data_IF_487535980756
#
_entry.id   IF_487535980756
#
_cell.length_a   1.000
_cell.length_b   1.000
_cell.length_c   1.000
_cell.angle_alpha   90.00
_cell.angle_beta   90.00
_cell.angle_gamma   90.00
#
_symmetry.space_group_name_H-M   'P 1'
#
loop_
_entity.id
_entity.type
_entity.pdbx_description
1 polymer ?
#
# COMPACT_ATOMS: atom_id res chain seq x y z
N UNK A 1 -7.70 1.14 26.29
CA UNK A 1 -7.43 2.11 24.70
C UNK A 1 -8.24 0.97 23.91
N UNK A 2 -8.79 1.52 22.86
CA UNK A 2 -9.43 0.42 21.79
C UNK A 2 -8.30 1.19 20.51
N UNK A 3 -7.54 0.37 20.07
CA UNK A 3 -6.39 0.11 19.21
C UNK A 3 -6.94 0.68 17.68
N UNK A 4 -6.63 1.51 17.37
CA UNK A 4 -6.97 2.17 15.68
C UNK A 4 -6.92 1.00 14.91
N UNK A 5 -6.39 0.63 14.97
CA UNK A 5 -6.54 -0.82 13.66
C UNK A 5 -7.03 -2.14 13.52
N UNK A 6 -8.23 -1.97 14.81
CA UNK A 6 -8.96 -3.13 15.11
C UNK A 6 -10.39 -2.58 14.74
N UNK A 7 -11.00 -1.44 14.48
CA UNK A 7 -11.73 -1.17 14.03
C UNK A 7 -11.81 -0.32 12.83
N UNK A 8 -11.04 -0.62 12.01
CA UNK A 8 -10.58 -0.20 10.12
C UNK A 8 -10.85 -1.27 9.75
N UNK A 9 -10.61 -2.27 9.96
CA UNK A 9 -10.59 -3.70 9.57
C UNK A 9 -11.48 -4.93 9.89
N UNK A 10 -12.87 -4.84 10.38
CA UNK A 10 -13.64 -5.31 11.03
C UNK A 10 -14.37 -6.01 10.05
N UNK A 11 -14.53 -5.39 8.85
CA UNK A 11 -14.83 -6.36 7.60
C UNK A 11 -14.09 -6.49 6.82
N UNK A 12 -14.86 -8.04 5.66
CA UNK A 12 -14.11 -8.53 5.11
C UNK A 12 -13.24 -7.70 3.83
N UNK A 13 -11.93 -7.53 3.44
CA UNK A 13 -11.58 -6.65 2.79
C UNK A 13 -11.94 -6.90 1.51
N UNK A 14 -12.13 -5.88 0.64
CA UNK A 14 -12.28 -5.97 -0.87
C UNK A 14 -10.52 -6.63 -1.66
N UNK A 15 -10.80 -7.77 -2.06
CA UNK A 15 -9.53 -7.86 -2.49
C UNK A 15 -8.23 -7.04 -4.01
N UNK A 16 -10.29 -6.71 -4.61
CA UNK A 16 -10.15 -5.51 -5.76
C UNK A 16 -9.48 -4.19 -5.29
N UNK A 17 -9.09 -4.27 -3.56
CA UNK A 17 -8.19 -3.06 -3.27
C UNK A 17 -7.12 -3.16 -2.70
N UNK A 18 -6.53 -4.40 -2.94
CA UNK A 18 -5.56 -4.75 -2.25
C UNK A 18 -4.54 -4.99 -3.59
N UNK A 19 -2.94 -4.57 -3.14
CA UNK A 19 -1.94 -4.98 -4.29
C UNK A 19 -1.26 -5.25 -2.79
N UNK A 20 -0.31 -6.61 -3.66
CA UNK A 20 1.05 -7.55 -3.18
C UNK A 20 2.00 -7.66 -4.29
N UNK A 21 2.73 -7.32 -3.36
CA UNK A 21 4.30 -7.55 -4.01
C UNK A 21 5.55 -7.97 -3.58
N UNK A 22 5.85 -8.90 -3.81
CA UNK A 22 7.63 -9.59 -3.61
C UNK A 22 8.07 -8.36 -3.75
N UNK A 23 9.07 -8.14 -2.57
CA UNK A 23 10.15 -6.99 -3.15
C UNK A 23 11.54 -8.01 -3.62
N UNK A 24 11.31 -7.39 -4.75
CA UNK A 24 13.00 -7.59 -5.36
C UNK A 24 13.76 -6.59 -5.28
N UNK A 25 15.31 -7.37 -5.48
CA UNK A 25 16.66 -6.22 -5.64
C UNK A 25 16.69 -5.12 -6.07
N UNK A 26 15.65 -5.07 -6.95
CA UNK A 26 16.06 -3.52 -7.49
C UNK A 26 14.49 -2.72 -7.02
N UNK A 27 13.83 -3.01 -6.48
CA UNK A 27 12.74 -2.42 -5.82
C UNK A 27 13.44 -1.85 -4.33
N UNK A 28 14.16 -2.67 -3.70
CA UNK A 28 14.73 -2.11 -2.26
C UNK A 28 15.92 -1.26 -2.57
N UNK A 29 16.50 -1.05 -3.91
CA UNK A 29 17.65 -0.43 -4.46
C UNK A 29 17.15 1.38 -5.24
N UNK A 30 15.54 1.25 -5.68
CA UNK A 30 15.12 2.32 -6.56
C UNK A 30 13.90 2.29 -6.50
N UNK A 31 12.91 3.00 -7.10
CA UNK A 31 11.35 3.12 -7.18
C UNK A 31 10.62 1.36 -6.57
N UNK A 32 9.37 1.30 -5.85
CA UNK A 32 8.78 -0.25 -6.27
C UNK A 32 7.93 -0.36 -7.69
N UNK A 33 8.36 -1.33 -8.18
CA UNK A 33 6.93 -1.73 -9.45
C UNK A 33 6.00 -2.30 -8.80
N UNK A 34 4.82 -2.03 -9.28
CA UNK A 34 4.00 -2.19 -8.38
C UNK A 34 3.05 -3.50 -9.55
N UNK A 35 2.52 -4.54 -8.88
CA UNK A 35 1.54 -4.86 -9.59
C UNK A 35 0.89 -4.55 -10.49
N UNK A 36 0.85 -4.51 -12.11
CA UNK A 36 0.02 -3.61 -12.74
C UNK A 36 -1.77 -4.16 -12.54
N UNK A 37 -2.07 -5.33 -12.98
CA UNK A 37 -3.29 -5.94 -12.30
C UNK A 37 -4.50 -5.39 -11.42
N UNK A 38 -3.22 -5.33 -10.30
CA UNK A 38 -3.98 -5.12 -9.09
C UNK A 38 -3.95 -3.53 -8.40
N UNK A 39 -2.57 -2.94 -9.07
CA UNK A 39 -2.41 -1.50 -9.06
C UNK A 39 -3.78 -0.89 -9.75
N UNK A 40 -4.04 -1.17 -11.33
CA UNK A 40 -5.05 -0.72 -11.90
C UNK A 40 -6.39 -0.91 -11.05
N UNK A 41 -6.63 -2.11 -10.68
CA UNK A 41 -7.82 -2.35 -9.91
C UNK A 41 -8.19 -1.30 -8.83
N UNK A 42 -7.26 -0.73 -8.31
CA UNK A 42 -7.06 -0.24 -6.75
C UNK A 42 -7.50 1.59 -7.84
N UNK A 43 -7.10 1.70 -8.74
CA UNK A 43 -6.99 2.89 -9.09
C UNK A 43 -8.02 3.11 -9.90
N UNK A 44 -9.01 2.35 -10.27
CA UNK A 44 -10.09 2.14 -11.13
C UNK A 44 -11.38 2.84 -9.97
N UNK A 45 -11.17 2.68 -8.48
CA UNK A 45 -11.61 2.66 -7.14
C UNK A 45 -11.27 4.25 -6.76
N UNK A 46 -10.17 4.35 -6.29
CA UNK A 46 -9.59 5.41 -5.90
C UNK A 46 -9.78 6.79 -6.51
N UNK A 47 -10.44 8.26 -5.52
CA UNK A 47 -11.74 8.64 -6.10
C UNK A 47 -12.22 9.09 -6.61
N UNK A 48 -13.35 7.72 -7.24
CA UNK A 48 -13.60 7.68 -8.93
C UNK A 48 -13.13 7.51 -9.51
N UNK A 49 -11.78 7.08 -10.08
CA UNK A 49 -10.99 7.28 -11.03
C UNK A 49 -9.62 7.97 -11.37
N UNK A 50 -8.29 6.90 -10.84
CA UNK A 50 -7.37 7.94 -11.41
C UNK A 50 -7.13 8.26 -12.34
N UNK A 51 -6.53 9.03 -13.27
CA UNK A 51 -5.78 9.67 -14.68
C UNK A 51 -4.89 9.29 -14.85
N UNK A 52 -4.80 9.40 -16.45
CA UNK A 52 -3.25 8.94 -16.35
C UNK A 52 -2.51 10.28 -16.18
N UNK A 53 -2.66 11.47 -16.35
CA UNK A 53 -2.66 12.47 -16.18
C UNK A 53 -1.86 13.04 -14.68
N UNK A 54 -2.93 12.49 -14.31
CA UNK A 54 -2.21 12.92 -11.86
C UNK A 54 -1.28 11.44 -12.47
N UNK A 55 -1.25 10.29 -12.77
CA UNK A 55 -0.57 9.88 -12.62
C UNK A 55 1.24 9.85 -13.20
N UNK A 56 1.00 10.50 -14.72
CA UNK A 56 2.35 11.38 -15.41
C UNK A 56 3.03 11.83 -14.29
N UNK A 57 2.12 12.85 -13.83
CA UNK A 57 2.63 14.36 -13.34
C UNK A 57 3.16 13.91 -11.88
N UNK A 58 2.65 12.30 -11.08
CA UNK A 58 2.83 11.84 -9.92
C UNK A 58 1.83 12.76 -9.11
N UNK A 59 1.05 11.29 -8.12
CA UNK A 59 -0.32 11.68 -7.99
C UNK A 59 0.51 11.26 -6.20
N UNK A 60 0.48 12.35 -5.29
CA UNK A 60 1.12 12.35 -3.52
C UNK A 60 0.15 11.20 -3.36
N UNK A 61 0.29 9.94 -2.27
CA UNK A 61 -0.81 9.09 -1.57
C UNK A 61 0.25 9.02 -0.19
N UNK A 62 -1.00 8.94 0.57
CA UNK A 62 -0.81 8.92 2.05
C UNK A 62 -0.65 7.63 1.88
N UNK A 63 0.18 6.92 3.18
CA UNK A 63 0.04 5.09 3.53
C UNK A 63 0.28 5.47 4.79
N UNK A 64 -0.46 4.60 5.57
CA UNK A 64 -0.08 4.45 7.29
C UNK A 64 0.34 2.93 7.73
N UNK A 65 1.32 2.96 8.12
CA UNK A 65 1.61 1.71 9.32
C UNK A 65 0.34 2.00 10.18
N UNK A 66 -0.32 1.03 10.74
CA UNK A 66 -1.76 0.98 11.69
C UNK A 66 -0.82 0.27 12.57
N UNK A 67 0.42 -0.26 12.85
CA UNK A 67 0.74 -0.85 14.38
C UNK A 67 1.85 -0.09 14.89
N UNK A 68 2.59 0.76 14.11
CA UNK A 68 3.75 1.68 14.63
C UNK A 68 2.97 3.48 14.83
N UNK A 69 2.02 3.17 14.03
CA UNK A 69 1.12 4.70 13.66
C UNK A 69 1.81 5.52 12.88
N UNK A 70 2.90 5.02 12.38
CA UNK A 70 3.99 5.93 11.46
C UNK A 70 3.09 6.23 9.61
N UNK A 71 3.37 7.44 9.32
CA UNK A 71 2.55 8.07 8.19
C UNK A 71 3.49 8.04 7.18
N UNK A 72 3.69 7.87 5.76
CA UNK A 72 4.06 7.88 4.75
C UNK A 72 3.66 8.73 3.87
N UNK A 73 4.23 9.48 2.93
CA UNK A 73 3.56 10.60 1.68
C UNK A 73 4.54 9.63 1.00
N UNK A 74 4.10 8.98 -0.04
CA UNK A 74 4.58 8.36 -1.16
C UNK A 74 3.86 8.85 -2.89
N UNK A 75 4.94 9.40 -4.04
CA UNK A 75 4.34 9.10 -5.54
C UNK A 75 4.03 8.11 -5.96
N UNK A 76 2.99 8.00 -6.54
CA UNK A 76 2.74 7.14 -7.40
C UNK A 76 2.38 7.70 -9.19
N UNK A 77 3.20 6.96 -9.31
CA UNK A 77 3.72 7.14 -11.15
C UNK A 77 3.08 6.19 -12.19
N UNK A 78 2.83 6.47 -13.61
CA UNK A 78 3.23 5.29 -14.39
C UNK A 78 4.07 6.01 -15.30
N UNK A 79 4.82 5.26 -15.50
CA UNK A 79 5.76 4.78 -16.37
C UNK A 79 6.42 4.03 -17.18
N UNK A 80 6.43 3.49 -18.52
CA UNK A 80 6.34 3.08 -19.36
C UNK A 80 5.56 1.23 -19.22
N UNK A 81 4.17 2.22 -18.88
CA UNK A 81 3.06 1.23 -18.87
C UNK A 81 3.25 0.17 -17.47
N UNK A 82 3.39 0.70 -16.45
CA UNK A 82 4.14 0.19 -15.45
C UNK A 82 3.89 1.26 -14.56
N UNK A 83 3.18 0.78 -13.22
CA UNK A 83 3.19 1.57 -12.11
C UNK A 83 4.16 1.79 -10.55
N UNK A 84 4.70 2.71 -10.15
CA UNK A 84 5.99 2.77 -9.12
C UNK A 84 5.10 3.59 -8.26
N UNK A 85 6.14 3.05 -6.54
CA UNK A 85 6.26 4.39 -6.14
C UNK A 85 7.21 4.90 -5.70
N UNK A 86 7.94 5.88 -6.03
CA UNK A 86 8.39 7.10 -5.81
C UNK A 86 9.50 7.60 -5.01
N UNK A 87 9.04 9.01 -4.93
CA UNK A 87 9.18 9.93 -3.88
C UNK A 87 8.93 9.53 -2.56
N UNK A 88 9.47 9.66 -1.43
CA UNK A 88 8.60 8.82 -0.49
C UNK A 88 9.31 7.21 -0.07
N UNK A 89 9.13 6.20 -0.78
CA UNK A 89 9.33 4.84 -0.96
C UNK A 89 10.46 4.65 -0.27
N UNK A 90 11.70 5.46 -0.21
CA UNK A 90 13.03 4.91 0.28
C UNK A 90 12.67 5.19 1.81
N UNK A 91 11.90 6.02 2.26
CA UNK A 91 11.73 6.93 3.65
C UNK A 91 11.00 5.38 4.00
N UNK A 92 9.58 5.27 3.73
CA UNK A 92 8.70 4.48 4.03
C UNK A 92 9.30 2.32 4.16
N UNK A 93 10.08 2.46 3.36
CA UNK A 93 10.81 1.02 3.28
C UNK A 93 11.91 0.70 4.37
N UNK A 94 12.44 1.78 5.03
CA UNK A 94 13.41 1.66 5.54
C UNK A 94 12.76 2.05 7.11
N UNK A 95 11.64 2.99 7.36
CA UNK A 95 10.96 2.32 8.50
C UNK A 95 9.89 1.25 8.88
N UNK A 96 9.44 1.21 7.58
CA UNK A 96 9.24 -0.56 7.97
C UNK A 96 10.00 -1.66 7.97
N UNK A 97 11.86 -1.59 8.20
CA UNK A 97 12.70 -2.58 7.89
C UNK A 97 12.25 -2.99 6.67
N UNK A 98 12.00 -2.89 5.23
CA UNK A 98 11.74 -3.98 4.67
C UNK A 98 12.69 -4.45 3.63
N UNK A 99 13.06 -5.63 3.50
CA UNK A 99 14.08 -6.87 2.66
C UNK A 99 13.87 -7.03 1.30
N UNK A 100 14.48 -7.91 0.32
CA UNK A 100 14.48 -8.67 -0.34
C UNK A 100 13.71 -9.44 -0.04
N UNK A 101 12.71 -10.28 -0.83
CA UNK A 101 12.17 -11.52 -0.40
C UNK A 101 10.74 -11.46 0.22
N UNK A 102 10.74 -9.99 1.06
CA UNK A 102 9.50 -9.95 2.14
C UNK A 102 8.37 -9.75 0.56
N UNK A 103 6.82 -9.50 1.77
CA UNK A 103 5.19 -8.90 0.34
C UNK A 103 5.26 -7.71 1.05
N UNK A 104 5.38 -6.39 0.36
CA UNK A 104 4.74 -5.32 0.72
C UNK A 104 3.38 -5.24 -0.15
N UNK A 105 2.35 -5.17 1.52
CA UNK A 105 0.73 -5.56 1.06
C UNK A 105 0.43 -4.50 1.71
N UNK A 106 -0.40 -3.90 0.59
CA UNK A 106 -1.17 -2.56 0.82
C UNK A 106 -2.51 -2.55 0.70
N UNK A 107 -3.13 -2.03 1.25
CA UNK A 107 -4.96 -1.86 1.37
C UNK A 107 -5.35 -0.34 0.70
N UNK A 108 -5.68 -0.26 -0.17
CA UNK A 108 -6.91 1.25 -0.17
C UNK A 108 -8.04 1.11 0.59
N UNK A 109 -7.68 2.10 1.67
CA UNK A 109 -8.89 2.11 2.43
C UNK A 109 -9.65 3.60 1.75
N UNK A 110 -11.22 3.74 1.19
CA UNK A 110 -11.41 4.13 0.59
C UNK A 110 -12.29 5.94 0.97
N UNK A 111 -12.93 5.10 2.13
CA UNK A 111 -13.22 6.71 3.20
C UNK A 111 -12.53 7.41 3.40
N UNK A 112 -11.09 6.98 3.57
CA UNK A 112 -9.58 7.93 4.16
C UNK A 112 -9.03 8.36 3.03
N UNK A 113 -9.47 8.26 2.02
CA UNK A 113 -8.29 8.04 0.87
C UNK A 113 -7.10 7.45 1.24
N UNK A 114 -6.45 6.42 1.72
CA UNK A 114 -5.20 6.49 2.25
C UNK A 114 -4.98 4.81 1.73
N UNK A 115 -3.49 4.92 1.62
CA UNK A 115 -3.10 3.12 1.68
C UNK A 115 -2.86 2.84 3.59
N UNK A 116 -3.54 1.50 3.21
CA UNK A 116 -2.96 0.87 5.00
C UNK A 116 -1.65 -0.51 4.78
N UNK A 117 -0.60 -0.11 5.29
CA UNK A 117 0.57 -1.35 5.27
C UNK A 117 -0.72 -2.95 6.01
N UNK A 118 -0.36 -3.78 5.18
CA UNK A 118 -0.97 -4.72 5.47
C UNK A 118 0.51 -5.79 5.99
N UNK A 119 1.28 -5.59 6.05
CA UNK A 119 2.57 -6.44 6.35
C UNK A 119 2.91 -7.79 7.32
N UNK A 120 1.85 -6.76 8.64
CA UNK A 120 2.24 -7.53 9.73
C UNK A 120 1.11 -8.90 9.61
N UNK A 121 1.35 -9.93 10.34
CA UNK A 121 0.78 -11.32 10.49
C UNK A 121 -0.61 -10.94 11.67
N UNK A 122 -2.28 -10.28 11.24
CA UNK A 122 -2.81 -10.60 11.92
C UNK A 122 -2.64 -11.52 12.62
N UNK A 123 -2.40 -12.05 13.82
CA UNK A 123 -2.59 -12.98 14.58
C UNK A 123 -4.41 -13.18 14.83
N UNK A 124 -4.55 -13.82 14.01
CA UNK A 124 -6.27 -13.98 14.48
C UNK A 124 -5.98 -15.06 15.67
N UNK A 125 -6.46 -14.29 16.75
CA UNK A 125 -6.76 -14.74 17.84
C UNK A 125 -7.62 -15.89 17.85
N UNK A 126 -7.25 -17.57 18.16
CA UNK A 126 -7.79 -18.88 18.10
C UNK A 126 -8.87 -18.13 19.27
N UNK A 127 -9.74 -18.05 19.30
CA UNK A 127 -10.44 -18.19 21.05
C UNK A 127 -10.84 -19.67 20.82
N UNK A 128 -10.83 -20.94 21.51
CA UNK A 128 -11.06 -22.16 21.95
C UNK A 128 -12.64 -22.20 22.50
N UNK A 129 -13.12 -23.27 21.69
CA UNK A 129 -14.23 -23.12 21.70
C UNK A 129 -14.24 -24.29 23.32
#
# INVERSE_FOLDING_TARGET
MKTIGSTLLSDPLDAALIISKQLTKSDVKRNVILPKQQTESVLMRMDGGVTAEELQNGKVVKVIDLEEGDEYMVTLRSRDNKYEFGDGWYTMKYSLDLQVGEILKLYWYQDQRIFVVLNFDHTVQHVPA
#
